data_IF_406829502706
#
_entry.id   IF_406829502706
#
_cell.length_a   1.000
_cell.length_b   1.000
_cell.length_c   1.000
_cell.angle_alpha   90.00
_cell.angle_beta   90.00
_cell.angle_gamma   90.00
#
_symmetry.space_group_name_H-M   'P 1'
#
loop_
_entity.id
_entity.type
_entity.pdbx_description
1 polymer ?
#
# COMPACT_ATOMS: atom_id res chain seq x y z
N UNK A 1 8.38 -12.60 -12.85
CA UNK A 1 8.77 -12.00 -13.88
C UNK A 1 8.17 -10.77 -13.87
N UNK A 2 8.86 -9.51 -14.58
CA UNK A 2 7.74 -8.31 -14.68
C UNK A 2 6.05 -8.19 -14.80
N UNK A 3 6.23 -9.09 -16.00
CA UNK A 3 4.96 -9.59 -16.11
C UNK A 3 4.20 -9.92 -15.81
N UNK A 4 4.31 -10.94 -14.99
CA UNK A 4 3.89 -11.51 -13.79
C UNK A 4 3.18 -10.39 -12.51
N UNK A 5 4.09 -9.58 -12.28
CA UNK A 5 3.21 -8.10 -11.08
C UNK A 5 2.42 -7.41 -12.17
N UNK A 6 2.75 -7.21 -13.55
CA UNK A 6 1.58 -6.41 -14.10
C UNK A 6 0.50 -7.42 -14.83
N UNK A 7 -0.07 -8.32 -14.29
CA UNK A 7 -0.81 -9.35 -14.32
C UNK A 7 -1.59 -9.46 -13.10
N UNK A 8 -0.67 -9.22 -11.64
CA UNK A 8 -1.51 -9.05 -10.52
C UNK A 8 -1.99 -7.47 -10.45
N UNK A 9 -1.32 -7.25 -11.07
CA UNK A 9 -2.27 -5.46 -11.13
C UNK A 9 -3.43 -5.33 -11.76
N UNK A 10 -3.69 -6.20 -13.45
CA UNK A 10 -4.61 -6.33 -13.86
C UNK A 10 -5.76 -7.32 -13.36
N UNK A 11 -5.09 -8.74 -12.55
CA UNK A 11 -6.07 -9.21 -11.52
C UNK A 11 -6.74 -8.22 -10.78
N UNK A 12 -6.28 -7.99 -9.40
CA UNK A 12 -6.64 -6.57 -8.94
C UNK A 12 -7.52 -5.62 -9.34
N UNK A 13 -7.75 -5.11 -10.37
CA UNK A 13 -8.01 -3.79 -11.17
C UNK A 13 -9.88 -4.55 -11.77
N UNK A 14 -9.27 -5.75 -12.04
CA UNK A 14 -10.80 -6.85 -12.75
C UNK A 14 -11.38 -6.91 -11.53
N UNK A 15 -11.44 -7.10 -10.40
CA UNK A 15 -11.91 -7.64 -9.28
C UNK A 15 -12.61 -5.95 -8.56
N UNK A 16 -12.25 -5.37 -9.33
CA UNK A 16 -13.26 -3.80 -9.38
C UNK A 16 -13.24 -3.64 -8.11
N UNK A 17 -12.06 -3.01 -7.05
CA UNK A 17 -12.14 -3.11 -5.84
C UNK A 17 -13.30 -1.51 -5.67
N UNK A 18 -14.11 -1.35 -4.68
CA UNK A 18 -14.94 -0.03 -4.69
C UNK A 18 -14.23 1.15 -3.66
N UNK A 19 -14.60 2.29 -3.71
CA UNK A 19 -14.35 2.82 -2.73
C UNK A 19 -15.64 3.18 -1.81
N UNK A 20 -15.51 3.10 -0.37
CA UNK A 20 -16.91 2.74 0.50
C UNK A 20 -17.70 4.17 0.73
N UNK A 21 -16.83 5.28 0.25
CA UNK A 21 -17.55 6.41 0.36
C UNK A 21 -17.76 7.20 -0.74
N UNK A 22 -17.01 7.00 -1.91
CA UNK A 22 -17.12 7.95 -3.05
C UNK A 22 -18.10 7.00 -4.32
N UNK A 23 -17.83 5.79 -3.81
CA UNK A 23 -18.95 5.10 -4.72
C UNK A 23 -18.57 4.62 -5.94
N UNK A 24 -16.99 4.95 -5.90
CA UNK A 24 -16.30 4.41 -7.37
C UNK A 24 -15.39 3.33 -7.17
N UNK A 25 -14.92 2.95 -8.27
CA UNK A 25 -13.96 1.86 -8.10
C UNK A 25 -12.66 2.62 -8.53
N UNK A 26 -12.06 1.63 -7.60
CA UNK A 26 -10.61 2.07 -7.67
C UNK A 26 -9.63 1.56 -8.31
N UNK A 27 -8.14 2.08 -8.82
CA UNK A 27 -7.69 1.35 -9.88
C UNK A 27 -6.12 1.86 -9.20
N UNK A 28 -5.53 0.43 -9.07
CA UNK A 28 -4.21 0.16 -8.32
C UNK A 28 -3.07 0.63 -9.66
N UNK A 29 -2.36 1.45 -9.24
CA UNK A 29 -1.61 2.25 -10.65
C UNK A 29 -0.06 1.43 -10.24
N UNK A 30 0.51 1.38 -11.44
CA UNK A 30 1.79 0.45 -11.46
C UNK A 30 2.92 1.59 -11.57
N UNK A 31 2.67 2.77 -11.43
CA UNK A 31 3.39 3.93 -10.72
C UNK A 31 3.02 4.80 -10.05
N UNK A 32 3.38 5.32 -9.08
CA UNK A 32 2.58 6.81 -8.27
C UNK A 32 2.45 7.55 -9.61
N UNK A 33 1.05 7.75 -9.66
CA UNK A 33 0.68 8.86 -10.47
C UNK A 33 -0.50 9.29 -10.23
N UNK A 34 -0.40 10.72 -9.79
CA UNK A 34 -1.76 11.58 -9.29
C UNK A 34 -2.96 11.04 -10.37
N UNK A 35 -3.41 10.04 -10.02
CA UNK A 35 -4.65 9.52 -10.36
C UNK A 35 -6.30 10.24 -9.77
N UNK A 36 -5.95 11.25 -9.41
CA UNK A 36 -7.66 11.98 -9.35
C UNK A 36 -8.31 10.74 -8.48
N UNK A 37 -9.43 10.68 -8.35
CA UNK A 37 -10.89 9.88 -7.44
C UNK A 37 -10.58 8.39 -7.68
N UNK A 38 -10.05 7.75 -8.24
CA UNK A 38 -9.36 6.63 -8.40
C UNK A 38 -8.82 6.15 -7.59
N UNK A 39 -7.55 7.03 -7.22
CA UNK A 39 -6.85 6.67 -6.67
C UNK A 39 -6.61 5.62 -5.53
N UNK A 40 -6.22 4.98 -5.43
CA UNK A 40 -6.51 3.92 -3.77
C UNK A 40 -5.76 4.69 -2.76
N UNK A 41 -6.73 4.74 -1.53
CA UNK A 41 -5.32 5.70 -0.56
C UNK A 41 -5.81 4.26 0.88
N UNK A 42 -4.44 4.24 1.75
CA UNK A 42 -4.60 3.45 2.39
C UNK A 42 -4.18 4.10 4.20
N UNK A 43 -5.14 3.70 5.13
CA UNK A 43 -5.12 4.19 6.41
C UNK A 43 -4.06 3.33 6.98
N UNK A 44 -2.75 3.65 7.22
CA UNK A 44 -1.69 2.82 7.67
C UNK A 44 -2.14 2.35 8.79
N UNK A 45 -2.62 2.99 10.14
CA UNK A 45 -2.87 2.62 11.60
C UNK A 45 -4.49 0.97 10.99
N UNK A 46 -4.91 1.16 10.03
CA UNK A 46 -5.93 -0.08 10.33
C UNK A 46 -6.11 -1.03 8.94
N UNK A 47 -5.29 -0.04 7.83
CA UNK A 47 -5.30 -0.55 6.24
C UNK A 47 -6.48 -0.65 5.72
N UNK A 48 -7.34 -0.15 5.73
CA UNK A 48 -8.52 0.10 4.99
C UNK A 48 -7.78 0.75 3.92
N UNK A 49 -8.55 0.21 2.81
CA UNK A 49 -7.87 1.18 1.24
C UNK A 49 -9.78 1.72 0.65
N UNK A 50 -9.18 3.11 0.53
CA UNK A 50 -10.27 4.04 -0.07
C UNK A 50 -10.27 4.90 -0.77
N UNK A 51 -10.58 5.40 -1.74
CA UNK A 51 -10.74 6.80 -2.74
C UNK A 51 -10.33 7.99 -2.12
N UNK A 52 -9.95 8.96 -2.67
CA UNK A 52 -9.21 10.30 -2.31
C UNK A 52 -11.25 11.12 -1.75
N UNK A 53 -11.12 11.62 -0.55
CA UNK A 53 -12.22 12.20 0.35
C UNK A 53 -11.61 13.35 1.17
N UNK A 54 -12.25 14.47 1.34
CA UNK A 54 -11.92 15.72 2.33
C UNK A 54 -12.79 15.10 3.54
N UNK A 55 -13.56 14.50 4.07
CA UNK A 55 -13.76 13.76 5.51
C UNK A 55 -12.46 13.81 6.47
N UNK A 56 -12.91 13.84 7.49
CA UNK A 56 -11.80 13.63 8.52
C UNK A 56 -10.46 13.79 8.50
N UNK A 57 -10.32 14.87 8.40
CA UNK A 57 -8.63 15.46 7.98
C UNK A 57 -8.40 15.90 8.81
N UNK A 58 -7.72 15.71 9.78
CA UNK A 58 -6.72 16.78 11.20
C UNK A 58 -5.62 16.55 10.73
N UNK A 59 -4.82 17.74 10.55
CA UNK A 59 -3.13 18.27 10.40
C UNK A 59 -2.65 16.82 10.44
N UNK A 60 -2.79 16.06 8.93
CA UNK A 60 -1.56 15.47 8.43
C UNK A 60 -2.10 14.02 8.62
N UNK A 61 -3.21 13.79 9.79
CA UNK A 61 -4.14 12.59 9.82
C UNK A 61 -4.90 12.19 9.60
N UNK A 62 -5.94 11.32 9.26
CA UNK A 62 -7.18 11.18 8.93
C UNK A 62 -7.63 10.11 9.43
N UNK A 63 -9.28 10.19 10.03
CA UNK A 63 -10.09 9.39 10.58
C UNK A 63 -10.78 8.34 9.40
N UNK A 64 -10.47 7.15 9.54
CA UNK A 64 -10.72 6.04 8.56
C UNK A 64 -12.63 6.31 9.33
N UNK A 65 -12.97 6.15 7.93
CA UNK A 65 -14.72 5.67 7.69
C UNK A 65 -15.11 4.39 8.01
N UNK A 66 -14.40 3.50 8.12
CA UNK A 66 -14.54 2.34 8.30
C UNK A 66 -14.30 2.08 10.20
N UNK A 67 -13.45 1.77 10.51
CA UNK A 67 -13.58 1.97 12.22
C UNK A 67 -12.91 3.19 12.78
N UNK A 68 -12.69 4.03 12.51
CA UNK A 68 -12.99 5.01 12.98
C UNK A 68 -11.36 5.37 13.51
N UNK A 69 -10.94 4.74 13.19
CA UNK A 69 -9.00 4.62 13.63
C UNK A 69 -8.39 6.15 12.87
N UNK A 70 -7.20 6.85 13.79
CA UNK A 70 -6.52 8.12 13.21
C UNK A 70 -5.67 7.27 13.02
N UNK A 71 -4.86 7.87 11.72
CA UNK A 71 -3.27 7.85 11.38
C UNK A 71 -3.31 8.41 9.94
N UNK A 72 -1.83 8.13 9.82
CA UNK A 72 -1.61 8.27 8.41
C UNK A 72 -2.29 7.77 6.98
N UNK A 73 -2.16 8.68 6.05
CA UNK A 73 -2.96 8.14 5.05
C UNK A 73 -2.13 8.63 3.54
N UNK A 74 -1.78 7.10 2.69
CA UNK A 74 -0.69 7.87 1.72
C UNK A 74 -1.58 6.90 1.00
N UNK A 75 -0.90 7.19 -0.73
CA UNK A 75 -1.36 6.16 -1.50
C UNK A 75 -0.61 5.11 -1.66
N UNK A 76 -1.60 4.07 -2.63
CA UNK A 76 -1.01 2.97 -3.11
C UNK A 76 -0.63 2.82 -4.29
N UNK A 77 0.37 2.07 -4.49
CA UNK A 77 1.19 1.89 -5.83
C UNK A 77 1.49 0.95 -6.00
N UNK A 78 1.78 -0.25 -6.64
CA UNK A 78 2.54 -1.57 -7.17
C UNK A 78 3.71 -1.35 -6.82
N UNK A 79 4.91 -2.49 -6.49
CA UNK A 79 6.43 -2.03 -6.67
C UNK A 79 6.55 -3.42 -7.87
N UNK A 80 6.99 -2.93 -9.23
CA UNK A 80 7.04 -3.43 -10.32
C UNK A 80 8.40 -4.00 -10.54
N UNK A 81 9.37 -3.79 -9.12
CA UNK A 81 11.05 -4.72 -9.73
C UNK A 81 10.94 -6.10 -9.33
N UNK A 82 10.88 -7.09 -10.14
CA UNK A 82 10.74 -8.51 -9.51
C UNK A 82 11.40 -9.08 -9.20
N UNK A 83 13.04 -8.00 -9.17
CA UNK A 83 14.50 -8.67 -7.80
C UNK A 83 13.64 -8.34 -6.68
N UNK A 84 13.11 -7.55 -5.93
CA UNK A 84 12.78 -7.57 -5.14
C UNK A 84 11.13 -8.17 -4.20
N UNK A 85 11.15 -9.08 -4.82
CA UNK A 85 9.63 -10.26 -4.54
C UNK A 85 10.62 -11.44 -3.95
N UNK A 86 10.03 -12.05 -2.93
CA UNK A 86 10.61 -13.24 -2.47
C UNK A 86 9.62 -14.30 -2.70
N UNK A 87 8.84 -14.54 -3.15
CA UNK A 87 7.28 -15.31 -3.79
C UNK A 87 6.51 -14.66 -4.85
N UNK A 88 5.80 -15.43 -5.31
CA UNK A 88 4.65 -15.06 -6.41
C UNK A 88 3.45 -14.75 -6.08
N UNK A 89 3.52 -14.27 -4.17
CA UNK A 89 1.91 -13.87 -3.78
C UNK A 89 1.12 -13.01 -4.03
N UNK A 90 -0.03 -12.77 -3.28
CA UNK A 90 -1.14 -11.91 -3.99
C UNK A 90 -0.55 -10.17 -3.27
N UNK A 91 -0.46 -8.98 -3.55
CA UNK A 91 0.24 -8.04 -3.30
C UNK A 91 -0.73 -7.26 -2.41
N UNK A 92 -0.89 -8.22 -0.72
CA UNK A 92 -2.12 -7.86 -0.09
C UNK A 92 -1.35 -6.82 1.18
N UNK A 93 -0.04 -6.37 0.72
CA UNK A 93 0.36 -5.62 1.86
C UNK A 93 1.16 -4.24 1.68
N UNK A 94 1.19 -3.67 2.16
CA UNK A 94 1.68 -2.59 2.03
C UNK A 94 2.86 -2.14 2.93
N UNK A 95 3.94 -1.43 2.75
CA UNK A 95 5.11 -0.83 3.50
C UNK A 95 4.65 0.74 3.49
N UNK A 96 5.07 0.58 5.01
CA UNK A 96 4.58 1.66 6.34
C UNK A 96 6.17 2.82 5.74
N UNK A 97 5.99 4.19 5.89
CA UNK A 97 4.84 4.82 5.45
C UNK A 97 4.64 5.02 3.84
N UNK A 98 5.27 4.33 3.10
CA UNK A 98 5.45 4.93 1.66
C UNK A 98 4.57 4.40 1.06
N UNK A 99 3.69 2.96 1.12
CA UNK A 99 2.37 2.57 0.51
C UNK A 99 2.86 2.21 -0.71
N UNK A 100 3.95 1.50 -1.10
CA UNK A 100 4.21 0.21 -2.25
C UNK A 100 3.59 -0.81 -1.56
N UNK A 101 2.75 -1.41 -2.60
CA UNK A 101 2.15 -2.83 -2.56
C UNK A 101 2.92 -4.02 -2.82
N UNK A 102 3.17 -5.29 -1.65
CA UNK A 102 3.62 -6.11 -2.24
C UNK A 102 3.50 -7.61 -1.55
N UNK A 103 3.67 -8.90 -1.45
CA UNK A 103 2.87 -9.71 -1.20
C UNK A 103 3.62 -9.93 0.72
N UNK A 104 2.86 -10.69 1.62
CA UNK A 104 3.00 -10.84 2.68
C UNK A 104 4.55 -11.07 3.21
N UNK A 105 5.00 -12.00 2.45
CA UNK A 105 6.19 -12.71 2.70
C UNK A 105 7.20 -11.32 2.08
N UNK A 106 7.13 -11.10 1.05
CA UNK A 106 8.25 -10.21 0.76
C UNK A 106 8.19 -8.77 1.49
N UNK A 107 6.75 -7.87 2.57
CA UNK A 107 6.99 -7.18 3.44
C UNK A 107 7.55 -7.42 4.58
N UNK A 108 7.49 -8.94 5.13
CA UNK A 108 8.19 -9.29 5.96
C UNK A 108 9.44 -9.42 5.77
N UNK A 109 9.93 -10.09 4.89
CA UNK A 109 11.34 -10.04 4.69
C UNK A 109 11.95 -8.56 4.77
N UNK A 110 11.53 -8.19 4.08
CA UNK A 110 12.55 -6.60 3.72
C UNK A 110 12.24 -6.05 5.02
N UNK A 111 11.17 -5.75 5.93
CA UNK A 111 11.09 -5.27 7.16
C UNK A 111 12.22 -5.96 8.21
N UNK A 112 12.22 -7.02 8.22
CA UNK A 112 13.62 -7.96 8.98
C UNK A 112 14.97 -7.71 8.34
N UNK A 113 14.84 -7.21 7.28
CA UNK A 113 15.98 -6.97 6.38
C UNK A 113 16.78 -5.82 6.88
N UNK A 114 18.05 -5.76 7.37
CA UNK A 114 18.55 -4.56 7.97
C UNK A 114 19.69 -4.16 6.26
N UNK A 115 19.17 -2.80 5.96
CA UNK A 115 19.90 -2.56 5.01
C UNK A 115 21.22 -1.16 5.29
N UNK A 116 22.36 -1.29 5.16
CA UNK A 116 23.16 -0.51 5.44
C UNK A 116 22.54 1.05 4.87
N UNK A 117 22.78 2.08 5.92
CA UNK A 117 22.56 3.38 5.18
C UNK A 117 23.43 4.46 6.32
N UNK A 118 24.01 4.73 5.52
CA UNK A 118 25.30 6.11 5.52
C UNK A 118 26.08 5.47 6.15
N UNK A 119 26.93 5.61 6.99
CA UNK A 119 28.18 5.68 7.73
C UNK A 119 27.57 4.77 9.60
N UNK A 120 26.48 4.61 9.96
CA UNK A 120 26.37 4.56 11.67
C UNK A 120 25.14 3.35 11.44
N UNK A 121 24.06 3.08 10.50
CA UNK A 121 22.94 2.42 10.99
C UNK A 121 22.29 1.19 9.85
N UNK A 122 21.78 0.42 10.57
CA UNK A 122 21.46 -0.70 10.06
C UNK A 122 19.64 -0.34 9.97
N UNK A 123 19.03 0.21 8.70
CA UNK A 123 17.69 0.88 8.75
C UNK A 123 16.57 -0.37 8.01
N UNK A 124 15.34 -1.08 8.42
CA UNK A 124 14.25 -1.64 7.08
C UNK A 124 13.84 -0.70 6.34
N UNK A 125 14.27 -0.81 5.31
CA UNK A 125 13.42 0.45 4.11
C UNK A 125 12.56 -0.46 2.63
N UNK A 126 11.77 0.20 1.97
CA UNK A 126 10.88 -0.32 1.37
C UNK A 126 11.51 -0.53 0.05
N UNK A 127 11.84 -1.73 -0.42
CA UNK A 127 12.90 -1.95 -1.75
C UNK A 127 13.08 -1.10 -2.95
N UNK A 128 11.62 -0.62 -3.07
CA UNK A 128 11.21 0.32 -4.57
C UNK A 128 11.56 1.50 -4.15
N UNK A 129 11.84 1.76 -2.80
CA UNK A 129 11.98 3.98 -3.00
C UNK A 129 12.50 3.63 -1.89
N UNK A 130 13.33 2.83 -0.77
CA UNK A 130 14.60 3.51 0.20
C UNK A 130 13.59 3.89 0.89
N UNK A 131 12.49 4.04 0.94
CA UNK A 131 12.09 5.17 2.11
C UNK A 131 11.92 4.24 3.72
N UNK A 132 12.56 4.38 4.55
CA UNK A 132 12.71 3.64 5.86
C UNK A 132 11.55 3.32 6.47
N UNK A 133 11.50 2.54 7.23
CA UNK A 133 9.88 1.70 7.76
C UNK A 133 9.77 2.35 8.76
N UNK A 134 8.35 3.14 8.87
CA UNK A 134 8.25 3.50 10.44
C UNK A 134 6.95 2.37 10.75
N UNK A 135 7.05 2.48 12.22
CA UNK A 135 6.59 1.37 13.24
C UNK A 135 6.84 0.20 13.18
N UNK A 136 6.56 -0.44 13.82
CA UNK A 136 6.83 -1.84 14.00
C UNK A 136 5.52 -2.62 13.52
N UNK A 137 4.91 -3.25 12.52
CA UNK A 137 6.52 -4.22 11.81
C UNK A 137 7.03 -3.05 10.35
N UNK A 138 6.63 -2.16 10.29
CA UNK A 138 6.69 -1.36 9.28
C UNK A 138 6.37 -1.86 7.84
N UNK A 139 4.94 -2.51 7.95
CA UNK A 139 3.90 -2.40 7.18
C UNK A 139 2.41 -2.74 7.01
N UNK A 140 1.65 -2.81 6.85
CA UNK A 140 0.24 -2.97 6.79
C UNK A 140 -0.46 -3.98 6.01
N UNK A 141 -1.04 -5.01 6.46
CA UNK A 141 -2.34 -5.81 5.20
C UNK A 141 -3.57 -4.60 4.90
N UNK A 142 -3.90 -4.80 3.77
CA UNK A 142 -4.33 -4.50 3.15
C UNK A 142 -5.74 -4.77 3.11
N UNK A 143 -7.02 -3.58 3.38
CA UNK A 143 -8.18 -4.28 3.54
C UNK A 143 -9.15 -3.76 2.59
N UNK A 144 -9.19 -4.04 1.26
CA UNK A 144 -10.19 -3.69 0.25
C UNK A 144 -11.74 -3.57 0.54
N UNK A 145 -12.87 -2.76 -0.04
CA UNK A 145 -13.70 -3.15 0.10
C UNK A 145 -14.34 -4.04 -0.91
N UNK A 146 -14.93 -5.51 -0.72
CA UNK A 146 -15.19 -6.34 -1.77
C UNK A 146 -16.29 -5.95 -2.53
N UNK A 147 -16.41 -5.92 -3.49
CA UNK A 147 -18.05 -5.62 -4.32
C UNK A 147 -18.92 -6.74 -3.45
N UNK A 148 -20.00 -6.31 -2.53
CA UNK A 148 -20.90 -6.70 -1.99
C UNK A 148 -21.93 -6.60 -3.32
N UNK A 149 -22.33 -7.34 -3.94
CA UNK A 149 -23.15 -7.70 -4.86
C UNK A 149 -24.11 -9.19 -3.64
#
# INVERSE_FOLDING_TARGET
TKHHLEQLVDELNAGRPQCPVGLNTLVIPRKITMNGKQQPYVYLNCGHVQGHHDWGKESGSRRCPMCFEVGPVVTLCMGIEPAFYVDAGPPTYAFNPCGHMASEKSVKYWSMTPIPHGTNGFEAQCPFCATPLEDSPGFVRLIFQDNLD
#
